data_IF_594081565586
#
_entry.id   IF_594081565586
#
_cell.length_a   1.000
_cell.length_b   1.000
_cell.length_c   1.000
_cell.angle_alpha   90.00
_cell.angle_beta   90.00
_cell.angle_gamma   90.00
#
_symmetry.space_group_name_H-M   'P 1'
#
loop_
_entity.id
_entity.type
_entity.pdbx_description
1 polymer ?
#
# COMPACT_ATOMS: atom_id res chain seq x y z
N UNK A 1 -37.52 -4.30 4.85
CA UNK A 1 -36.70 -5.74 4.98
C UNK A 1 -35.59 -6.17 4.28
N UNK A 2 -36.10 -6.38 2.80
CA UNK A 2 -35.10 -6.69 1.74
C UNK A 2 -33.69 -5.63 1.37
N UNK A 3 -34.26 -4.52 1.87
CA UNK A 3 -32.77 -4.12 1.71
C UNK A 3 -31.76 -3.71 2.63
N UNK A 4 -32.22 -4.47 3.84
CA UNK A 4 -31.21 -4.04 5.08
C UNK A 4 -30.17 -5.50 4.84
N UNK A 5 -31.35 -6.84 4.82
CA UNK A 5 -29.97 -7.79 3.92
C UNK A 5 -29.14 -7.40 2.77
N UNK A 6 -29.70 -7.26 1.71
CA UNK A 6 -28.08 -6.60 1.17
C UNK A 6 -27.24 -5.90 1.43
N UNK A 7 -27.55 -4.89 2.52
CA UNK A 7 -26.32 -3.99 2.52
C UNK A 7 -25.07 -4.87 3.41
N UNK A 8 -25.39 -5.89 4.47
CA UNK A 8 -24.94 -6.49 5.30
C UNK A 8 -23.58 -7.29 4.68
N UNK A 9 -24.12 -7.68 3.43
CA UNK A 9 -23.29 -9.19 2.60
C UNK A 9 -22.37 -8.31 1.67
N UNK A 10 -22.62 -6.86 1.31
CA UNK A 10 -21.52 -5.84 0.66
C UNK A 10 -20.05 -5.84 1.56
N UNK A 11 -20.53 -5.62 2.87
CA UNK A 11 -19.71 -5.11 4.34
C UNK A 11 -18.92 -6.35 4.14
N UNK A 12 -18.72 -7.44 4.49
CA UNK A 12 -18.33 -8.54 4.45
C UNK A 12 -17.41 -9.50 3.52
N UNK A 13 -17.92 -8.85 2.25
CA UNK A 13 -17.41 -9.30 1.20
C UNK A 13 -16.20 -8.29 0.70
N UNK A 14 -16.61 -6.81 0.65
CA UNK A 14 -15.80 -5.75 1.19
C UNK A 14 -14.30 -5.79 1.68
N UNK A 15 -14.82 -6.45 3.18
CA UNK A 15 -14.19 -6.30 4.02
C UNK A 15 -12.92 -7.57 3.54
N UNK A 16 -13.01 -8.76 3.03
CA UNK A 16 -12.51 -10.07 2.33
C UNK A 16 -11.66 -9.68 1.95
N UNK A 17 -11.73 -8.75 0.30
CA UNK A 17 -11.47 -8.54 -0.90
C UNK A 17 -10.20 -7.53 -0.29
N UNK A 18 -10.39 -6.93 0.91
CA UNK A 18 -9.16 -5.77 1.73
C UNK A 18 -8.38 -6.45 1.57
N UNK A 19 -8.70 -7.63 3.11
CA UNK A 19 -7.61 -8.00 3.99
C UNK A 19 -6.95 -9.34 2.88
N UNK A 20 -7.47 -10.00 1.75
CA UNK A 20 -6.91 -10.24 1.29
C UNK A 20 -5.99 -10.03 0.01
N UNK A 21 -5.88 -8.15 -0.70
CA UNK A 21 -5.17 -8.03 -1.03
C UNK A 21 -3.73 -7.39 -0.20
N UNK A 22 -4.39 -6.82 1.04
CA UNK A 22 -3.32 -6.66 1.69
C UNK A 22 -2.26 -7.51 2.40
N UNK A 23 -2.68 -9.31 2.68
CA UNK A 23 -2.02 -10.60 2.37
C UNK A 23 -0.97 -10.61 1.53
N UNK A 24 -1.40 -10.49 0.02
CA UNK A 24 -0.83 -10.89 -1.12
C UNK A 24 0.03 -9.52 -1.40
N UNK A 25 0.04 -8.26 -1.10
CA UNK A 25 0.45 -7.70 -0.84
C UNK A 25 2.45 -7.84 -0.10
N UNK A 26 1.40 -7.86 1.45
CA UNK A 26 2.62 -8.29 2.13
C UNK A 26 3.11 -9.95 2.00
N UNK A 27 2.83 -10.20 1.37
CA UNK A 27 3.67 -11.73 1.13
C UNK A 27 4.34 -11.20 -0.35
N UNK A 28 4.38 -10.49 -0.92
CA UNK A 28 5.18 -9.95 -2.69
C UNK A 28 6.20 -9.09 -1.61
N UNK A 29 6.00 -7.96 -0.79
CA UNK A 29 6.96 -7.68 0.08
C UNK A 29 7.56 -8.87 0.50
N UNK A 30 7.53 -9.55 1.37
CA UNK A 30 8.48 -10.51 1.90
C UNK A 30 9.10 -11.39 0.90
N UNK A 31 8.56 -11.65 -0.34
CA UNK A 31 9.34 -12.56 -1.46
C UNK A 31 10.19 -11.53 -2.37
N UNK A 32 10.11 -10.13 -2.09
CA UNK A 32 10.92 -8.92 -2.41
C UNK A 32 12.64 -8.67 -1.73
N UNK A 33 12.46 -8.99 0.04
CA UNK A 33 13.31 -9.22 0.72
C UNK A 33 14.18 -10.60 0.60
N UNK A 34 13.29 -11.68 0.25
CA UNK A 34 13.91 -13.01 0.14
C UNK A 34 14.35 -12.55 -1.10
N UNK A 35 14.21 -12.83 -2.42
CA UNK A 35 14.96 -12.41 -3.44
C UNK A 35 16.24 -11.61 -3.13
N UNK A 36 16.15 -10.79 -2.39
CA UNK A 36 17.29 -9.68 -1.99
C UNK A 36 18.21 -10.87 -1.46
N UNK A 37 18.00 -11.34 -0.35
CA UNK A 37 18.69 -12.54 1.03
C UNK A 37 19.57 -13.08 -0.55
N UNK A 38 18.98 -13.85 -1.47
CA UNK A 38 19.79 -15.18 -2.59
C UNK A 38 20.48 -14.10 -3.25
N UNK A 39 20.39 -12.92 -4.09
CA UNK A 39 21.02 -12.24 -4.54
C UNK A 39 22.16 -11.00 -3.69
N UNK A 40 22.23 -11.56 -2.26
CA UNK A 40 23.63 -10.56 -1.62
C UNK A 40 24.84 -11.18 -2.04
N UNK A 41 25.67 -10.62 -2.55
CA UNK A 41 26.83 -10.91 -3.16
C UNK A 41 27.35 -10.00 -1.93
N UNK A 42 27.74 -11.33 -0.48
CA UNK A 42 28.71 -10.47 0.93
C UNK A 42 29.14 -11.66 1.32
N UNK A 43 29.77 -11.21 2.41
CA UNK A 43 30.34 -11.78 3.43
C UNK A 43 29.21 -12.91 4.45
N UNK A 44 29.46 -14.27 4.52
CA UNK A 44 28.52 -15.00 6.00
C UNK A 44 28.01 -13.93 6.75
N UNK A 45 27.97 -12.72 7.32
CA UNK A 45 27.94 -11.83 8.35
C UNK A 45 26.56 -11.19 7.55
N UNK A 46 26.30 -10.34 6.37
CA UNK A 46 25.70 -9.64 5.22
C UNK A 46 24.17 -10.92 5.00
N UNK A 47 24.46 -12.34 5.11
CA UNK A 47 23.50 -12.89 4.69
C UNK A 47 22.79 -13.19 5.94
N UNK A 48 23.73 -13.11 7.44
CA UNK A 48 23.35 -13.62 8.57
C UNK A 48 22.00 -12.41 8.80
N UNK A 49 22.84 -11.60 8.79
CA UNK A 49 21.84 -9.91 8.70
C UNK A 49 20.66 -10.01 8.21
N UNK A 50 20.63 -9.96 6.48
CA UNK A 50 19.50 -10.84 5.77
C UNK A 50 18.29 -11.32 6.11
N UNK A 51 18.77 -12.29 6.32
CA UNK A 51 17.87 -13.35 7.02
C UNK A 51 17.29 -12.82 8.59
N UNK A 52 17.75 -12.37 8.93
CA UNK A 52 17.10 -12.02 10.18
C UNK A 52 16.37 -11.07 9.82
N UNK A 53 16.82 -10.09 8.78
CA UNK A 53 15.33 -8.78 8.44
C UNK A 53 14.10 -9.82 7.82
N UNK A 54 14.29 -10.45 7.33
CA UNK A 54 13.79 -11.76 6.73
C UNK A 54 12.57 -11.97 7.74
N UNK A 55 13.28 -12.51 8.13
CA UNK A 55 12.35 -13.89 9.96
C UNK A 55 11.62 -12.48 10.17
N UNK A 56 12.34 -11.37 10.48
CA UNK A 56 11.45 -10.21 11.48
C UNK A 56 10.03 -9.82 10.12
N UNK A 57 10.07 -9.75 9.40
CA UNK A 57 8.97 -9.49 8.14
C UNK A 57 8.23 -10.37 7.83
N UNK A 58 8.43 -11.82 8.48
CA UNK A 58 7.32 -13.19 8.18
C UNK A 58 7.18 -13.29 9.48
N UNK A 59 7.52 -12.90 10.31
CA UNK A 59 7.12 -12.86 11.62
C UNK A 59 6.02 -11.98 12.12
N UNK A 60 6.19 -10.58 11.17
CA UNK A 60 5.45 -9.55 11.44
C UNK A 60 3.72 -9.13 10.51
N UNK A 61 3.85 -10.97 9.51
CA UNK A 61 3.09 -10.99 8.53
C UNK A 61 2.20 -11.95 9.09
N UNK A 62 2.52 -12.69 10.51
CA UNK A 62 1.80 -13.74 11.10
C UNK A 62 0.36 -12.87 11.37
N UNK A 63 0.06 -11.77 12.38
CA UNK A 63 -1.04 -11.23 12.47
C UNK A 63 -2.20 -11.04 11.38
N UNK A 64 -1.08 -10.96 10.18
CA UNK A 64 -1.98 -9.92 8.70
C UNK A 64 -2.66 -11.47 8.31
N UNK A 65 -2.26 -12.54 8.30
CA UNK A 65 -2.45 -13.78 7.59
C UNK A 65 -3.38 -14.37 8.33
N UNK A 66 -3.42 -14.31 10.05
CA UNK A 66 -4.33 -14.91 10.87
C UNK A 66 -5.78 -13.60 10.68
N UNK A 67 -5.61 -12.53 10.63
CA UNK A 67 -6.74 -11.51 10.40
C UNK A 67 -7.69 -12.19 8.92
N UNK A 68 -6.75 -12.54 7.31
CA UNK A 68 -7.19 -12.88 6.32
C UNK A 68 -7.75 -13.78 6.68
N UNK A 69 -7.17 -15.56 7.49
CA UNK A 69 -7.73 -16.04 7.82
C UNK A 69 -9.32 -16.34 8.81
N UNK A 70 -9.66 -15.36 9.66
CA UNK A 70 -10.74 -14.86 10.47
C UNK A 70 -11.52 -14.16 9.83
N UNK A 71 -11.14 -13.38 8.79
CA UNK A 71 -12.24 -12.57 7.71
C UNK A 71 -12.61 -13.80 6.81
N UNK A 72 -11.99 -14.86 6.46
CA UNK A 72 -12.38 -15.91 5.14
C UNK A 72 -13.06 -16.72 6.13
N UNK A 73 -12.94 -16.98 7.61
CA UNK A 73 -13.96 -17.80 8.03
C UNK A 73 -15.54 -16.92 8.26
N UNK A 74 -15.09 -15.80 8.78
CA UNK A 74 -16.68 -15.18 9.34
C UNK A 74 -17.32 -14.98 7.74
N UNK A 75 -17.10 -15.03 6.61
CA UNK A 75 -17.45 -14.42 5.44
C UNK A 75 -18.17 -15.96 5.31
N UNK A 76 -17.36 -17.21 5.71
CA UNK A 76 -17.85 -18.75 5.09
C UNK A 76 -19.30 -18.89 5.91
N UNK A 77 -18.63 -18.29 6.87
CA UNK A 77 -20.25 -18.96 8.19
C UNK A 77 -21.45 -17.97 8.66
N UNK A 78 -21.14 -16.87 8.33
CA UNK A 78 -22.23 -16.12 8.00
C UNK A 78 -23.50 -16.08 7.31
N UNK A 79 -23.08 -16.73 5.74
CA UNK A 79 -23.56 -16.67 4.87
C UNK A 79 -24.54 -17.87 4.99
N UNK A 80 -24.42 -19.22 6.26
CA UNK A 80 -25.40 -20.10 6.67
C UNK A 80 -25.97 -19.86 7.56
N UNK A 81 -26.05 -18.76 8.04
CA UNK A 81 -26.97 -18.54 9.11
C UNK A 81 -27.79 -17.32 8.98
N UNK A 82 -28.88 -17.28 8.29
CA UNK A 82 -30.59 -16.50 8.25
C UNK A 82 -30.41 -15.56 8.97
N UNK A 83 -30.17 -15.80 10.44
CA UNK A 83 -30.59 -15.05 11.42
C UNK A 83 -29.96 -13.78 12.53
N UNK A 84 -30.46 -12.37 11.93
CA UNK A 84 -30.48 -11.31 12.97
C UNK A 84 -29.32 -10.99 12.34
N UNK A 85 -29.36 -9.69 11.60
CA UNK A 85 -28.60 -8.75 11.66
C UNK A 85 -27.85 -8.17 12.39
N UNK A 86 -26.57 -8.88 12.53
CA UNK A 86 -25.26 -8.54 13.70
C UNK A 86 -24.65 -7.24 12.34
N UNK A 87 -24.29 -6.24 13.61
CA UNK A 87 -23.34 -5.15 12.96
C UNK A 87 -22.35 -5.91 12.64
N UNK A 88 -21.74 -5.71 11.55
CA UNK A 88 -20.53 -6.15 10.55
C UNK A 88 -18.93 -5.85 11.63
N UNK A 89 -18.65 -7.08 11.99
CA UNK A 89 -17.55 -7.07 12.87
C UNK A 89 -16.54 -6.77 12.69
N UNK A 90 -16.10 -5.33 13.40
CA UNK A 90 -15.20 -4.47 12.98
C UNK A 90 -13.47 -5.09 12.99
N UNK A 91 -13.70 -6.29 13.66
CA UNK A 91 -12.06 -6.55 14.53
C UNK A 91 -11.16 -7.40 13.25
N UNK A 92 -11.54 -7.94 12.57
CA UNK A 92 -10.49 -7.56 11.34
C UNK A 92 -9.83 -7.11 10.37
N UNK A 93 -10.67 -5.82 10.71
CA UNK A 93 -9.45 -4.49 9.98
C UNK A 93 -8.70 -4.11 10.84
N UNK A 94 -9.32 -3.86 12.67
CA UNK A 94 -8.32 -3.80 13.72
C UNK A 94 -6.94 -4.48 13.84
N UNK A 95 -7.09 -5.80 13.45
CA UNK A 95 -6.23 -6.73 13.47
C UNK A 95 -5.20 -6.83 12.14
N UNK A 96 -5.70 -6.34 11.24
CA UNK A 96 -5.05 -5.81 10.16
C UNK A 96 -3.81 -4.63 10.22
N UNK A 97 -4.76 -3.37 10.72
CA UNK A 97 -4.43 -2.02 10.74
C UNK A 97 -3.17 -2.18 12.15
N UNK A 98 -3.66 -2.61 13.06
CA UNK A 98 -2.78 -2.77 14.18
C UNK A 98 -1.45 -3.20 14.29
N UNK A 99 -1.01 -4.32 13.86
CA UNK A 99 -0.11 -4.42 12.86
C UNK A 99 1.29 -3.88 12.37
N UNK A 100 0.34 -3.51 11.39
CA UNK A 100 1.20 -2.51 10.48
C UNK A 100 1.34 -0.97 11.00
N UNK A 101 0.67 -0.51 12.06
CA UNK A 101 0.77 0.64 12.55
C UNK A 101 1.82 0.84 13.76
N UNK A 102 2.31 -0.66 14.13
CA UNK A 102 3.16 -1.19 15.04
C UNK A 102 4.55 -1.31 14.02
N UNK A 103 4.70 -1.81 13.09
CA UNK A 103 5.70 -2.05 12.31
C UNK A 103 5.99 -0.78 11.61
N UNK A 104 5.23 0.66 11.49
CA UNK A 104 5.84 1.56 11.13
C UNK A 104 6.11 2.60 12.21
N UNK A 105 5.57 2.26 13.53
CA UNK A 105 6.35 3.15 14.16
C UNK A 105 7.87 2.66 14.84
N UNK A 106 7.99 1.20 14.71
CA UNK A 106 9.18 0.93 14.94
C UNK A 106 10.19 1.34 14.34
N UNK A 107 9.43 1.27 12.72
CA UNK A 107 10.26 1.55 11.28
C UNK A 107 10.92 3.04 11.87
N UNK A 108 9.93 4.14 11.77
CA UNK A 108 9.93 5.30 12.16
C UNK A 108 11.26 5.59 13.23
N UNK A 109 10.61 4.88 14.52
CA UNK A 109 11.69 4.70 15.83
C UNK A 109 13.15 4.94 15.13
N UNK A 110 13.63 3.25 14.63
CA UNK A 110 14.87 2.87 14.62
C UNK A 110 15.31 3.96 13.77
N UNK A 111 14.93 4.66 11.95
CA UNK A 111 15.37 5.69 11.20
C UNK A 111 15.29 6.70 12.15
N UNK A 112 14.59 7.14 13.58
CA UNK A 112 15.11 8.42 14.26
C UNK A 112 16.00 8.31 15.20
N UNK A 113 16.19 6.89 15.60
CA UNK A 113 17.40 6.42 16.63
C UNK A 113 19.04 6.30 15.07
N UNK A 114 18.76 5.70 14.17
CA UNK A 114 19.85 5.85 13.33
C UNK A 114 19.99 7.85 13.03
N UNK A 115 19.12 8.32 12.68
CA UNK A 115 19.61 9.66 12.42
C UNK A 115 20.03 10.55 13.43
N UNK A 116 19.85 10.39 14.93
CA UNK A 116 20.83 10.44 15.79
C UNK A 116 22.08 10.15 15.73
N UNK A 117 22.50 9.05 15.75
CA UNK A 117 23.79 8.23 15.74
C UNK A 117 24.68 8.08 14.55
N UNK A 118 24.16 9.10 13.95
CA UNK A 118 25.07 9.52 12.26
C UNK A 118 26.41 9.81 12.37
N UNK A 119 27.20 8.63 12.78
CA UNK A 119 28.47 7.98 12.41
C UNK A 119 28.28 7.68 10.68
N UNK A 120 29.68 7.61 10.49
CA UNK A 120 29.95 8.00 8.66
C UNK A 120 29.99 6.26 7.89
N UNK A 121 29.61 5.66 8.45
CA UNK A 121 30.62 4.14 8.46
C UNK A 121 29.04 3.07 8.05
N UNK A 122 27.98 3.77 7.72
CA UNK A 122 27.12 2.86 7.21
C UNK A 122 27.52 2.53 5.57
N UNK A 123 28.16 3.13 4.57
CA UNK A 123 28.62 1.65 3.25
C UNK A 123 29.03 0.73 3.64
N UNK A 124 29.48 0.34 4.49
CA UNK A 124 30.50 -0.83 4.56
C UNK A 124 29.83 -2.11 5.15
N UNK A 125 28.35 -2.38 5.87
CA UNK A 125 28.00 -2.71 6.43
C UNK A 125 26.32 -3.13 5.54
N UNK A 126 25.99 -2.76 4.59
CA UNK A 126 25.27 -2.82 3.69
C UNK A 126 25.43 -3.38 2.69
N UNK A 127 24.64 -4.27 2.27
CA UNK A 127 24.17 -5.00 1.05
C UNK A 127 24.01 -3.75 -0.22
N UNK A 128 24.80 -3.16 -1.56
CA UNK A 128 24.83 -2.86 -1.88
C UNK A 128 23.19 -2.49 -2.64
N UNK A 129 21.81 -2.07 -2.40
CA UNK A 129 21.03 -1.98 -3.34
C UNK A 129 21.07 -1.60 -4.65
N UNK A 130 20.68 -2.16 -6.14
CA UNK A 130 20.59 -1.64 -7.09
C UNK A 130 19.68 -0.82 -7.16
N UNK A 131 19.72 0.78 -7.07
CA UNK A 131 18.83 1.67 -6.75
C UNK A 131 17.68 2.51 -7.91
N UNK A 132 18.59 1.77 -9.70
CA UNK A 132 18.07 2.02 -10.57
C UNK A 132 17.01 1.41 -10.60
N UNK A 133 16.92 -0.14 -10.78
CA UNK A 133 16.22 -1.28 -10.63
C UNK A 133 14.83 -0.60 -9.53
N UNK A 134 15.49 -0.51 -8.59
CA UNK A 134 14.17 -0.09 -7.10
C UNK A 134 13.71 1.36 -7.70
N UNK A 135 14.00 2.10 -8.11
CA UNK A 135 13.46 3.51 -8.45
C UNK A 135 12.31 2.75 -9.53
N UNK A 136 12.82 2.28 -10.97
CA UNK A 136 11.91 2.08 -11.76
C UNK A 136 10.67 1.15 -11.40
N UNK A 137 10.81 0.07 -10.31
CA UNK A 137 9.43 -0.52 -9.82
C UNK A 137 8.56 0.32 -8.87
N UNK A 138 9.39 1.02 -8.73
CA UNK A 138 8.42 2.49 -7.61
C UNK A 138 7.44 3.04 -8.30
N UNK A 139 8.35 4.03 -9.94
CA UNK A 139 7.39 4.27 -10.69
C UNK A 139 6.33 3.11 -11.51
N UNK A 140 6.58 2.02 -11.53
CA UNK A 140 5.39 0.93 -12.00
C UNK A 140 4.16 0.72 -10.97
N UNK A 141 4.78 1.10 -9.66
CA UNK A 141 3.75 1.02 -8.96
C UNK A 141 2.70 2.03 -8.70
N UNK A 142 3.59 3.15 -9.02
CA UNK A 142 2.55 4.58 -9.14
C UNK A 142 1.42 4.60 -9.98
N UNK A 143 1.94 3.89 -11.39
CA UNK A 143 1.96 4.00 -12.78
C UNK A 143 0.67 2.72 -12.25
N UNK A 144 0.27 1.87 -11.54
CA UNK A 144 -0.81 0.87 -11.15
C UNK A 144 -1.73 1.93 -10.19
N UNK A 145 -1.32 2.64 -9.37
CA UNK A 145 -2.20 3.07 -8.66
C UNK A 145 -2.60 4.18 -8.73
N UNK A 146 -2.03 4.84 -9.99
CA UNK A 146 -2.77 6.01 -11.31
C UNK A 146 -3.71 5.02 -12.18
N UNK A 147 -3.54 4.03 -12.51
CA UNK A 147 -4.19 3.16 -13.44
C UNK A 147 -5.28 2.45 -12.66
N UNK A 148 -5.60 2.13 -11.36
CA UNK A 148 -6.90 2.22 -10.69
C UNK A 148 -7.71 3.46 -10.18
N UNK A 149 -6.70 4.55 -9.97
CA UNK A 149 -8.34 5.97 -10.09
C UNK A 149 -8.44 6.33 -10.93
N UNK A 150 -8.05 5.83 -12.38
CA UNK A 150 -8.77 6.63 -13.45
C UNK A 150 -9.45 5.49 -13.74
N UNK A 151 -9.35 4.35 -13.93
CA UNK A 151 -10.89 3.11 -14.28
C UNK A 151 -11.54 3.60 -13.36
N UNK A 152 -11.37 3.79 -11.63
CA UNK A 152 -12.56 3.98 -10.40
C UNK A 152 -13.84 4.99 -11.27
N UNK A 153 -12.94 5.85 -11.53
CA UNK A 153 -14.11 7.74 -12.52
C UNK A 153 -14.37 7.09 -13.60
N UNK A 154 -14.11 5.92 -14.82
CA UNK A 154 -13.97 5.80 -15.59
C UNK A 154 -15.91 4.58 -16.16
N UNK A 155 -15.76 3.33 -14.87
CA UNK A 155 -16.65 2.50 -14.45
C UNK A 155 -17.97 3.18 -13.83
N UNK A 156 -18.14 4.72 -13.71
CA UNK A 156 -19.16 5.28 -13.09
C UNK A 156 -20.33 5.36 -14.69
N UNK A 157 -21.45 4.91 -14.08
CA UNK A 157 -22.33 5.16 -15.53
C UNK A 157 -22.60 7.00 -16.24
N UNK A 158 -22.56 6.95 -17.63
CA UNK A 158 -22.84 8.37 -17.70
C UNK A 158 -23.74 8.76 -17.82
N UNK A 159 -23.93 9.82 -17.36
CA UNK A 159 -25.14 11.08 -17.50
C UNK A 159 -24.93 12.33 -18.37
N UNK A 160 -26.42 12.66 -18.92
CA UNK A 160 -25.92 13.47 -20.26
C UNK A 160 -26.12 15.34 -19.22
N UNK A 161 -25.52 15.00 -18.23
CA UNK A 161 -25.90 16.67 -17.90
C UNK A 161 -24.36 17.14 -17.50
N UNK A 162 -24.81 18.40 -17.57
CA UNK A 162 -23.31 19.05 -17.59
C UNK A 162 -22.76 19.41 -16.51
N UNK A 163 -22.94 19.57 -15.33
CA UNK A 163 -22.10 19.04 -13.79
C UNK A 163 -22.20 18.04 -13.75
N UNK A 164 -22.17 16.70 -14.50
CA UNK A 164 -21.36 15.43 -14.36
C UNK A 164 -20.17 15.68 -15.28
N UNK A 165 -20.21 16.20 -16.79
CA UNK A 165 -19.46 16.07 -17.87
C UNK A 165 -18.01 16.88 -17.42
N UNK A 166 -18.32 18.28 -16.33
CA UNK A 166 -17.02 19.48 -15.65
C UNK A 166 -16.45 18.28 -14.63
N UNK A 167 -17.34 17.47 -13.82
CA UNK A 167 -16.84 16.79 -12.38
C UNK A 167 -15.93 15.83 -13.18
N UNK A 168 -16.42 14.98 -14.36
CA UNK A 168 -15.56 13.96 -14.39
C UNK A 168 -14.23 14.73 -15.43
N UNK A 169 -14.16 15.43 -15.75
CA UNK A 169 -12.85 16.12 -16.39
C UNK A 169 -12.12 17.19 -15.70
N UNK A 170 -12.85 17.36 -14.37
CA UNK A 170 -12.08 18.23 -13.23
C UNK A 170 -11.29 16.98 -12.76
N UNK A 171 -11.55 15.78 -12.60
CA UNK A 171 -11.43 14.63 -12.16
C UNK A 171 -10.16 13.87 -12.48
N UNK A 172 -10.15 13.59 -14.35
CA UNK A 172 -9.41 13.67 -14.76
C UNK A 172 -8.11 14.10 -14.84
N UNK A 173 -8.32 15.40 -14.77
CA UNK A 173 -7.53 16.73 -15.20
C UNK A 173 -6.65 16.98 -13.79
N UNK A 174 -7.29 16.16 -12.72
CA UNK A 174 -6.88 16.34 -11.06
C UNK A 174 -5.42 15.09 -11.35
N UNK A 175 -6.18 13.44 -11.96
CA UNK A 175 -5.45 12.72 -11.55
C UNK A 175 -3.99 12.76 -12.55
N UNK A 176 -4.41 13.43 -13.57
CA UNK A 176 -3.14 13.90 -14.75
C UNK A 176 -2.21 14.49 -13.79
N UNK A 177 -2.82 15.71 -13.27
CA UNK A 177 -1.65 16.89 -12.71
C UNK A 177 -1.14 15.95 -11.39
N UNK A 178 -1.13 15.29 -10.80
CA UNK A 178 -0.84 14.86 -10.41
C UNK A 178 0.41 13.43 -10.43
N UNK A 179 0.22 12.78 -11.80
CA UNK A 179 1.02 12.24 -12.42
C UNK A 179 2.60 13.12 -13.18
N UNK A 180 2.00 14.46 -13.59
CA UNK A 180 2.84 14.87 -14.10
C UNK A 180 3.93 15.72 -12.67
N UNK A 181 3.30 15.96 -11.92
CA UNK A 181 4.31 16.63 -10.58
C UNK A 181 4.84 15.39 -10.11
N UNK A 182 4.65 13.72 -9.88
CA UNK A 182 5.22 13.19 -9.58
C UNK A 182 6.54 12.68 -10.72
N UNK A 183 6.28 12.62 -11.86
CA UNK A 183 7.02 12.03 -12.78
C UNK A 183 8.37 13.39 -12.87
N UNK A 184 7.91 14.65 -12.86
CA UNK A 184 8.36 16.07 -12.48
C UNK A 184 9.47 15.94 -11.61
N UNK A 185 8.66 15.57 -10.67
CA UNK A 185 9.99 15.75 -9.50
C UNK A 185 10.66 14.61 -9.05
N UNK A 186 10.79 13.59 -9.68
CA UNK A 186 11.87 12.15 -9.53
C UNK A 186 12.83 12.45 -11.02
N UNK A 187 14.07 12.66 -9.98
CA UNK A 187 15.25 12.93 -11.34
C UNK A 187 15.53 11.76 -11.89
N UNK A 188 15.74 11.85 -13.35
CA UNK A 188 15.77 10.69 -14.42
C UNK A 188 17.38 10.02 -13.57
N UNK A 189 18.13 10.67 -13.29
CA UNK A 189 19.49 9.37 -12.72
C UNK A 189 19.61 9.23 -11.09
N UNK A 190 19.88 7.64 -11.18
CA UNK A 190 19.83 7.54 -9.65
C UNK A 190 20.89 7.87 -8.43
N UNK A 191 21.91 8.47 -9.29
CA UNK A 191 22.74 9.28 -8.41
C UNK A 191 22.56 10.56 -7.74
N UNK A 192 21.56 10.65 -8.54
CA UNK A 192 20.46 12.35 -8.08
C UNK A 192 19.66 11.98 -6.56
N UNK A 193 19.20 10.63 -6.78
CA UNK A 193 18.22 10.44 -6.34
C UNK A 193 18.44 10.13 -4.42
N UNK A 194 17.65 10.66 -3.49
CA UNK A 194 17.37 11.52 -2.16
C UNK A 194 17.94 9.79 -1.58
N UNK A 195 17.37 8.78 -2.04
CA UNK A 195 17.74 7.17 -1.74
C UNK A 195 19.67 7.00 -1.50
N UNK A 196 19.83 7.88 -2.77
CA UNK A 196 21.72 7.84 -2.87
C UNK A 196 22.31 8.65 -1.82
N UNK A 197 21.96 10.02 -1.37
CA UNK A 197 22.65 10.50 -0.86
C UNK A 197 22.40 10.37 0.44
N UNK A 198 21.65 9.68 1.14
CA UNK A 198 20.98 9.62 3.22
C UNK A 198 20.09 8.35 3.25
N UNK A 199 20.33 7.82 3.69
CA UNK A 199 19.51 6.40 4.79
C UNK A 199 18.14 7.41 5.34
N UNK A 200 17.91 8.26 5.80
CA UNK A 200 17.32 9.15 6.04
C UNK A 200 16.41 9.75 4.75
N UNK A 201 16.75 10.04 4.12
CA UNK A 201 16.24 10.47 2.63
C UNK A 201 15.60 9.48 1.92
N UNK A 202 16.27 7.85 1.90
CA UNK A 202 15.33 7.54 1.34
C UNK A 202 14.23 6.69 1.96
N UNK A 203 14.39 6.65 3.66
CA UNK A 203 12.76 5.97 4.14
C UNK A 203 11.92 7.14 3.94
N UNK A 204 12.02 8.63 4.01
CA UNK A 204 11.45 9.79 3.71
C UNK A 204 10.88 9.31 2.67
N UNK A 205 11.49 9.58 1.37
CA UNK A 205 11.19 9.16 0.09
C UNK A 205 10.13 7.90 -0.15
N UNK A 206 10.34 6.74 1.05
CA UNK A 206 9.59 5.76 0.49
C UNK A 206 8.32 5.71 1.19
N UNK A 207 8.47 6.24 2.48
CA UNK A 207 7.23 6.46 3.50
C UNK A 207 6.33 7.91 2.48
N UNK A 208 6.94 9.02 1.68
CA UNK A 208 6.15 9.82 1.21
C UNK A 208 5.57 9.58 -0.26
N UNK A 209 5.96 8.17 -0.97
CA UNK A 209 5.73 7.33 -1.60
C UNK A 209 4.08 6.52 -1.73
N UNK A 210 4.14 5.94 -0.09
CA UNK A 210 3.08 5.28 0.45
C UNK A 210 1.34 5.99 0.39
N UNK A 211 2.14 7.17 1.13
CA UNK A 211 0.89 8.50 1.41
C UNK A 211 0.92 8.55 0.26
N UNK A 212 1.80 9.45 -0.62
CA UNK A 212 1.47 9.74 -2.32
C UNK A 212 0.26 9.23 -2.80
N UNK A 213 0.28 7.49 -2.63
CA UNK A 213 0.00 6.36 -3.55
C UNK A 213 -1.22 6.05 -2.84
N UNK A 214 -2.07 6.11 -1.64
CA UNK A 214 -2.76 6.56 -0.82
C UNK A 214 -3.59 7.69 -1.03
N UNK A 215 -3.76 8.66 -1.53
CA UNK A 215 -3.67 9.49 -1.74
C UNK A 215 -4.32 9.79 -3.33
N UNK A 216 -3.49 8.95 -4.05
CA UNK A 216 -3.64 8.85 -5.42
C UNK A 216 -5.43 7.91 -4.99
N UNK A 217 -5.50 7.09 -4.99
CA UNK A 217 -6.70 5.89 -4.88
C UNK A 217 -7.69 7.09 -4.28
N UNK A 218 -7.76 7.71 -3.30
CA UNK A 218 -8.49 8.49 -2.47
C UNK A 218 -9.04 9.87 -3.44
N UNK A 219 -8.03 10.18 -4.15
CA UNK A 219 -8.54 11.09 -5.17
C UNK A 219 -9.94 10.68 -6.27
N UNK A 220 -9.13 9.24 -6.64
CA UNK A 220 -10.03 8.59 -7.83
C UNK A 220 -11.34 8.66 -6.72
N UNK A 221 -11.31 8.12 -5.75
CA UNK A 221 -12.39 7.30 -5.21
C UNK A 221 -13.44 8.29 -4.52
N UNK A 222 -13.05 9.94 -4.21
CA UNK A 222 -13.75 10.77 -3.89
C UNK A 222 -14.02 11.70 -4.98
N UNK A 223 -14.05 11.96 -6.48
CA UNK A 223 -14.06 11.96 -7.16
C UNK A 223 -15.67 11.06 -7.88
N UNK A 224 -15.39 9.60 -7.84
CA UNK A 224 -16.44 8.87 -8.04
C UNK A 224 -18.02 8.43 -7.66
N UNK A 225 -17.14 9.18 -6.02
CA UNK A 225 -18.53 9.23 -5.16
C UNK A 225 -19.42 10.79 -5.59
N UNK A 226 -17.99 11.71 -5.77
CA UNK A 226 -19.23 13.02 -6.46
C UNK A 226 -19.67 12.95 -7.71
N UNK A 227 -19.45 12.05 -8.66
CA UNK A 227 -19.88 11.67 -9.96
C UNK A 227 -21.42 10.92 -9.69
N UNK A 228 -21.75 9.97 -8.96
CA UNK A 228 -22.49 9.25 -8.40
C UNK A 228 -23.71 9.72 -7.68
N UNK A 229 -23.79 11.35 -6.89
CA UNK A 229 -24.39 12.26 -6.59
C UNK A 229 -25.15 13.08 -7.99
N UNK A 230 -24.73 12.49 -9.53
CA UNK A 230 -25.51 13.55 -10.32
C UNK A 230 -26.11 12.45 -11.21
N UNK A 231 -26.08 11.34 -10.96
CA UNK A 231 -26.79 10.06 -11.48
C UNK A 231 -28.19 10.04 -10.73
#
# INVERSE_FOLDING_TARGET
NINISNNNNNNNTTTLVFVSCLSVLYALHVGLYADLVVRVEGGPEAVHQAWHDVRRKVLGGIPVWTAMLWAARDYYYNDSTTTCAQEGNPWPVVLVGLPFFVEQAFMLVETLVLHATQDKSHKQVRVPMNLEFTIHRLGEWVMLMLGESVLSLIIVEASPGRRYVVTFCAGMVAVTMMQYLYFRTNPLSADDHAMRRSIAGGYQFFYGLIIYSACLILMGCSFKLILHQYL
#
